data_IF_722153082925
#
_entry.id   IF_722153082925
#
_cell.length_a   1.000
_cell.length_b   1.000
_cell.length_c   1.000
_cell.angle_alpha   90.00
_cell.angle_beta   90.00
_cell.angle_gamma   90.00
#
_symmetry.space_group_name_H-M   'P 1'
#
loop_
_entity.id
_entity.type
_entity.pdbx_description
1 polymer ?
#
# COMPACT_ATOMS: atom_id res chain seq x y z
N UNK A 1 -78.57 12.67 -10.63
CA UNK A 1 -78.36 12.97 -12.00
C UNK A 1 -76.44 13.78 -11.90
N UNK A 2 -75.91 12.81 -12.20
CA UNK A 2 -74.23 13.48 -12.41
C UNK A 2 -74.57 14.66 -13.22
N UNK A 3 -73.36 15.78 -12.59
CA UNK A 3 -73.52 16.96 -14.02
C UNK A 3 -72.35 16.48 -14.28
N UNK A 4 -72.42 16.13 -16.23
CA UNK A 4 -71.91 16.30 -17.65
C UNK A 4 -71.08 17.40 -17.20
N UNK A 5 -69.69 17.33 -16.76
CA UNK A 5 -68.35 17.63 -16.70
C UNK A 5 -68.14 18.15 -18.31
N UNK A 6 -67.86 19.25 -18.82
CA UNK A 6 -67.38 19.59 -19.82
C UNK A 6 -65.87 19.05 -20.45
N UNK A 7 -65.86 18.87 -21.33
CA UNK A 7 -64.45 18.39 -22.03
C UNK A 7 -63.05 19.23 -21.71
N UNK A 8 -63.57 20.21 -21.75
CA UNK A 8 -62.48 21.19 -21.54
C UNK A 8 -62.49 21.05 -20.10
N UNK A 9 -63.20 21.32 -18.80
CA UNK A 9 -62.91 20.64 -17.52
C UNK A 9 -62.29 20.03 -17.43
N UNK A 10 -62.85 18.54 -18.53
CA UNK A 10 -61.76 17.41 -17.85
C UNK A 10 -60.06 17.74 -18.69
N UNK A 11 -59.86 18.23 -19.81
CA UNK A 11 -58.53 18.45 -20.30
C UNK A 11 -57.89 19.68 -19.21
N UNK A 12 -58.45 20.24 -18.64
CA UNK A 12 -57.75 21.09 -17.52
C UNK A 12 -57.11 20.54 -16.60
N UNK A 13 -58.27 19.10 -15.74
CA UNK A 13 -57.45 18.59 -14.90
C UNK A 13 -56.67 17.52 -15.26
N UNK A 14 -56.88 16.94 -16.54
CA UNK A 14 -55.40 15.79 -16.93
C UNK A 14 -54.39 16.99 -17.14
N UNK A 15 -54.13 17.98 -17.77
CA UNK A 15 -53.22 19.12 -17.49
C UNK A 15 -52.66 19.77 -15.93
N UNK A 16 -54.13 20.26 -15.33
CA UNK A 16 -53.52 20.29 -13.99
C UNK A 16 -52.48 18.84 -12.96
N UNK A 17 -52.90 17.64 -13.13
CA UNK A 17 -52.55 16.92 -12.84
C UNK A 17 -51.46 16.21 -13.20
N UNK A 18 -51.37 16.87 -14.72
CA UNK A 18 -49.47 16.38 -15.39
C UNK A 18 -48.76 17.12 -15.60
N UNK A 19 -49.01 18.70 -14.92
CA UNK A 19 -48.12 19.52 -14.23
C UNK A 19 -47.68 19.35 -12.54
N UNK A 20 -48.82 18.81 -11.86
CA UNK A 20 -48.30 18.26 -10.54
C UNK A 20 -47.41 17.26 -10.53
N UNK A 21 -47.69 16.09 -11.53
CA UNK A 21 -46.14 14.91 -11.68
C UNK A 21 -45.36 15.03 -12.50
N UNK A 22 -44.96 16.32 -13.13
CA UNK A 22 -43.51 16.94 -13.49
C UNK A 22 -42.78 17.47 -12.31
N UNK A 23 -44.08 18.53 -11.73
CA UNK A 23 -43.39 19.37 -10.43
C UNK A 23 -42.51 18.28 -9.36
N UNK A 24 -43.04 17.55 -8.86
CA UNK A 24 -42.77 16.34 -8.15
C UNK A 24 -41.83 15.31 -8.79
N UNK A 25 -41.99 14.89 -9.64
CA UNK A 25 -40.64 14.46 -10.59
C UNK A 25 -39.73 15.13 -10.54
N UNK A 26 -39.26 16.35 -10.94
CA UNK A 26 -38.38 17.46 -10.64
C UNK A 26 -38.06 17.54 -9.06
N UNK A 27 -38.80 17.79 -8.14
CA UNK A 27 -38.52 17.85 -6.73
C UNK A 27 -37.76 16.53 -6.43
N UNK A 28 -37.91 15.56 -7.06
CA UNK A 28 -37.48 13.79 -6.62
C UNK A 28 -35.70 13.80 -7.41
N UNK A 29 -35.70 14.39 -8.46
CA UNK A 29 -34.61 14.65 -9.06
C UNK A 29 -33.44 15.50 -8.60
N UNK A 30 -34.26 16.35 -8.21
CA UNK A 30 -33.23 17.69 -7.00
C UNK A 30 -32.79 17.04 -5.95
N UNK A 31 -33.44 16.24 -5.18
CA UNK A 31 -33.41 15.23 -4.16
C UNK A 31 -32.05 14.58 -4.28
N UNK A 32 -32.46 13.52 -5.21
CA UNK A 32 -31.42 12.43 -5.82
C UNK A 32 -29.88 13.06 -6.00
N UNK A 33 -30.36 14.42 -6.86
CA UNK A 33 -28.81 14.70 -7.57
C UNK A 33 -27.84 15.58 -6.11
N UNK A 34 -28.77 15.99 -4.96
CA UNK A 34 -28.14 16.34 -3.85
C UNK A 34 -28.00 15.06 -3.27
N UNK A 35 -28.43 13.79 -3.07
CA UNK A 35 -27.96 12.38 -2.39
C UNK A 35 -26.92 12.07 -3.41
N UNK A 36 -26.47 12.46 -4.86
CA UNK A 36 -25.48 11.66 -5.25
C UNK A 36 -24.38 12.57 -5.18
N UNK A 37 -24.05 14.09 -5.23
CA UNK A 37 -23.40 15.12 -4.94
C UNK A 37 -22.86 14.79 -3.34
N UNK A 38 -23.54 14.42 -2.47
CA UNK A 38 -23.17 13.82 -1.18
C UNK A 38 -22.07 13.02 -1.30
N UNK A 39 -22.17 11.81 -1.82
CA UNK A 39 -21.28 10.55 -1.81
C UNK A 39 -20.37 10.61 -2.87
N UNK A 40 -20.00 11.77 -4.40
CA UNK A 40 -19.52 12.37 -4.82
C UNK A 40 -18.15 12.53 -4.06
N UNK A 41 -18.93 13.50 -2.94
CA UNK A 41 -17.89 14.70 -1.98
C UNK A 41 -17.21 13.59 -1.62
N UNK A 42 -17.78 12.46 -0.71
CA UNK A 42 -17.63 11.53 0.57
C UNK A 42 -16.12 10.29 -0.83
N UNK A 43 -16.28 10.33 -1.76
CA UNK A 43 -15.70 9.02 -2.56
C UNK A 43 -14.32 10.33 -3.11
N UNK A 44 -14.80 11.43 -3.58
CA UNK A 44 -13.64 12.33 -3.63
C UNK A 44 -12.28 12.63 -2.65
N UNK A 45 -13.16 13.05 -1.44
CA UNK A 45 -12.58 12.85 -0.29
C UNK A 45 -11.60 11.60 -0.09
N UNK A 46 -11.57 10.60 -0.16
CA UNK A 46 -11.33 8.91 -0.28
C UNK A 46 -10.56 9.09 -1.60
N UNK A 47 -10.45 9.44 -2.37
CA UNK A 47 -9.31 9.73 -3.27
C UNK A 47 -8.57 10.21 -3.00
N UNK A 48 -8.36 11.72 -2.47
CA UNK A 48 -7.83 12.96 -2.24
C UNK A 48 -7.03 11.90 -0.83
N UNK A 49 -7.44 11.13 0.11
CA UNK A 49 -6.89 10.38 1.06
C UNK A 49 -5.81 9.30 0.68
N UNK A 50 -6.40 8.91 -0.34
CA UNK A 50 -5.59 7.43 -1.37
C UNK A 50 -4.35 8.41 -1.85
N UNK A 51 -4.20 9.52 -2.57
CA UNK A 51 -3.37 10.25 -2.99
C UNK A 51 -2.19 10.80 -2.43
N UNK A 52 -2.60 10.97 -1.14
CA UNK A 52 -1.75 11.41 -0.58
C UNK A 52 -1.08 10.14 0.38
N UNK A 53 -2.01 9.50 0.70
CA UNK A 53 -1.08 8.15 1.34
C UNK A 53 -0.34 7.23 0.16
N UNK A 54 -0.22 7.52 -1.06
CA UNK A 54 0.20 6.86 -1.99
C UNK A 54 1.61 8.15 -1.89
N UNK A 55 1.86 8.58 -1.95
CA UNK A 55 2.98 10.09 -2.35
C UNK A 55 3.81 9.60 -1.32
N UNK A 56 3.49 9.61 0.19
CA UNK A 56 3.76 9.06 1.54
C UNK A 56 4.76 8.14 1.64
N UNK A 57 4.05 6.77 0.61
CA UNK A 57 3.92 5.65 0.88
C UNK A 57 5.64 5.52 -0.85
N UNK A 58 5.53 6.39 -0.98
CA UNK A 58 6.40 6.51 -2.81
C UNK A 58 7.83 7.16 -2.31
N UNK A 59 7.54 7.64 -0.69
CA UNK A 59 8.89 8.71 -0.49
C UNK A 59 9.01 9.57 -1.20
N UNK A 60 8.30 10.47 -1.82
CA UNK A 60 8.28 11.83 -2.42
C UNK A 60 7.72 12.85 -1.75
N UNK A 61 6.71 12.35 -0.49
CA UNK A 61 6.69 13.41 1.07
C UNK A 61 7.67 14.62 1.37
N UNK A 62 8.69 14.99 0.36
CA UNK A 62 9.23 16.47 1.16
C UNK A 62 8.93 17.41 0.67
N UNK A 63 7.14 17.87 1.08
CA UNK A 63 6.71 18.57 1.57
C UNK A 63 7.17 19.77 2.60
N UNK A 64 7.83 20.42 2.20
CA UNK A 64 8.55 21.75 3.01
C UNK A 64 6.61 22.67 3.07
N UNK A 65 5.91 22.56 3.81
CA UNK A 65 4.97 23.42 4.40
C UNK A 65 6.01 24.39 5.10
N UNK A 66 6.67 25.34 3.84
CA UNK A 66 7.37 26.78 4.02
C UNK A 66 6.30 27.80 5.03
N UNK A 67 6.07 28.12 6.28
CA UNK A 67 5.31 28.80 6.89
C UNK A 67 6.07 29.85 6.49
N UNK A 68 6.56 31.17 5.60
CA UNK A 68 7.14 32.14 5.58
C UNK A 68 6.84 33.33 7.06
N UNK A 69 7.99 33.47 7.50
CA UNK A 69 7.77 34.34 9.04
C UNK A 69 7.09 35.59 9.47
N UNK A 70 7.20 35.58 10.34
CA UNK A 70 7.11 36.74 10.99
C UNK A 70 7.73 36.49 12.67
N UNK A 71 8.85 36.81 12.23
CA UNK A 71 10.09 37.47 13.54
C UNK A 71 9.53 37.28 15.07
N UNK A 72 10.87 36.33 15.78
CA UNK A 72 10.71 36.43 16.90
C UNK A 72 11.77 35.37 17.28
N UNK A 73 12.91 35.79 17.82
CA UNK A 73 14.17 34.95 17.97
C UNK A 73 14.15 34.25 20.05
N UNK A 74 14.67 33.36 19.95
CA UNK A 74 15.41 32.46 20.79
C UNK A 74 16.01 31.47 20.65
N UNK A 75 17.15 30.85 21.06
CA UNK A 75 17.50 29.57 20.87
C UNK A 75 17.50 29.08 21.91
N UNK A 76 16.86 27.41 22.22
CA UNK A 76 17.37 26.93 23.52
C UNK A 76 17.24 25.94 22.59
N UNK A 77 18.91 24.76 22.64
CA UNK A 77 19.13 23.82 22.58
C UNK A 77 18.60 22.64 23.48
N UNK A 78 17.24 22.00 23.42
CA UNK A 78 16.93 20.51 23.84
C UNK A 78 17.40 19.52 23.35
N UNK A 79 18.20 18.69 23.58
CA UNK A 79 18.86 16.98 23.76
C UNK A 79 18.12 16.63 22.87
N UNK A 80 18.79 15.60 22.49
CA UNK A 80 18.59 14.83 21.05
C UNK A 80 18.08 13.12 22.66
N UNK A 81 16.39 13.06 22.66
CA UNK A 81 16.41 11.67 22.40
C UNK A 81 14.23 11.38 23.00
N UNK A 82 14.08 10.62 21.97
CA UNK A 82 12.80 10.03 22.13
C UNK A 82 11.65 10.31 22.68
N UNK A 83 10.78 10.89 21.24
CA UNK A 83 9.76 9.67 21.67
C UNK A 83 8.82 10.23 20.58
N UNK A 84 7.93 9.30 19.59
CA UNK A 84 6.80 8.65 18.49
C UNK A 84 6.23 10.18 18.28
N UNK A 85 6.32 10.08 16.12
CA UNK A 85 5.66 11.15 15.57
C UNK A 85 4.47 10.48 15.80
N UNK A 86 3.49 11.04 16.65
CA UNK A 86 1.96 10.77 16.39
C UNK A 86 1.13 10.24 15.35
N UNK A 87 1.13 9.25 14.77
CA UNK A 87 0.33 8.75 13.96
C UNK A 87 0.83 7.79 13.19
N UNK A 88 1.26 6.73 14.02
CA UNK A 88 1.98 5.26 13.60
C UNK A 88 0.64 4.41 13.02
N UNK A 89 0.22 4.61 11.91
CA UNK A 89 -0.79 3.75 11.48
C UNK A 89 0.41 2.65 10.66
N UNK A 90 0.73 1.26 11.78
CA UNK A 90 1.26 0.50 11.10
C UNK A 90 1.04 -0.19 9.83
N UNK A 91 1.11 0.19 9.05
CA UNK A 91 0.39 0.26 7.87
C UNK A 91 0.51 -1.41 6.95
N UNK A 92 1.60 -2.30 7.69
CA UNK A 92 1.58 -3.73 7.25
C UNK A 92 2.43 -4.10 8.87
N UNK A 93 1.34 -5.09 9.52
CA UNK A 93 1.57 -5.86 10.90
C UNK A 93 2.72 -6.95 10.72
N UNK A 94 3.29 -7.23 11.70
CA UNK A 94 4.21 -8.22 11.80
C UNK A 94 3.57 -9.31 11.38
N UNK A 95 4.51 -10.09 10.52
CA UNK A 95 3.94 -11.85 9.77
C UNK A 95 4.19 -12.54 11.20
N UNK A 96 2.99 -13.62 11.21
CA UNK A 96 3.07 -14.50 12.70
C UNK A 96 2.43 -15.34 11.67
N UNK A 97 2.74 -16.70 11.87
CA UNK A 97 2.64 -18.25 11.45
C UNK A 97 1.05 -18.12 12.07
N UNK A 98 0.04 -18.05 10.57
CA UNK A 98 -1.42 -18.28 11.00
C UNK A 98 -1.47 -17.03 10.15
N UNK A 99 -1.01 -16.14 9.91
CA UNK A 99 -1.16 -14.61 9.48
C UNK A 99 -1.34 -14.64 7.82
N UNK A 100 -2.89 -14.45 7.25
CA UNK A 100 -2.58 -14.54 5.83
C UNK A 100 -2.75 -13.07 4.87
N UNK A 101 -2.31 -13.33 3.66
CA UNK A 101 -2.46 -11.81 3.05
C UNK A 101 -3.71 -10.93 3.06
N UNK A 102 -4.70 -11.50 3.62
CA UNK A 102 -5.74 -10.62 3.40
C UNK A 102 -6.17 -9.54 4.89
N UNK A 103 -4.98 -9.29 5.46
CA UNK A 103 -4.39 -8.72 6.79
C UNK A 103 -3.87 -7.65 6.14
N UNK A 104 -3.33 -7.30 4.73
CA UNK A 104 -2.78 -6.04 4.51
C UNK A 104 -3.64 -5.84 3.19
N UNK A 105 -3.67 -4.41 3.58
CA UNK A 105 -4.03 -3.03 2.48
C UNK A 105 -3.09 -4.06 1.23
N UNK A 106 -4.16 -3.83 0.07
CA UNK A 106 -4.84 -4.12 -0.83
C UNK A 106 -3.61 -4.44 -1.99
N UNK A 107 -2.87 -2.96 -1.82
CA UNK A 107 -1.35 -3.00 -2.36
C UNK A 107 -0.74 -3.86 -2.09
N UNK A 108 -0.65 -4.20 -0.94
CA UNK A 108 0.34 -5.34 -0.26
C UNK A 108 -0.01 -6.36 -0.44
N UNK A 109 -1.15 -7.00 -0.40
CA UNK A 109 -1.62 -8.00 -0.36
C UNK A 109 -1.27 -8.71 -1.94
N UNK A 110 -1.73 -7.80 -2.80
CA UNK A 110 -1.08 -8.78 -4.50
C UNK A 110 0.24 -8.74 -4.54
N UNK A 111 1.32 -8.22 -3.73
CA UNK A 111 2.58 -8.41 -4.10
C UNK A 111 2.49 -9.75 -3.20
N UNK A 112 2.54 -10.15 -1.62
CA UNK A 112 2.25 -11.17 -1.11
C UNK A 112 1.68 -12.23 -1.69
N UNK A 113 0.52 -12.14 -2.31
CA UNK A 113 -0.41 -12.93 -3.63
C UNK A 113 0.64 -13.56 -4.67
N UNK A 114 1.00 -12.47 -5.46
CA UNK A 114 2.15 -13.13 -6.51
C UNK A 114 3.48 -13.82 -6.12
N UNK A 115 4.10 -13.34 -5.14
CA UNK A 115 5.00 -14.13 -4.29
C UNK A 115 4.93 -15.20 -4.16
N UNK A 116 3.75 -15.64 -3.41
CA UNK A 116 3.22 -16.87 -3.13
C UNK A 116 3.39 -18.04 -4.23
N UNK A 117 2.66 -17.34 -5.17
CA UNK A 117 2.97 -18.19 -6.80
C UNK A 117 4.16 -18.16 -7.41
N UNK A 118 4.61 -17.19 -6.90
CA UNK A 118 6.05 -17.35 -7.40
C UNK A 118 6.89 -18.83 -7.16
N UNK A 119 7.57 -19.53 -8.36
CA UNK A 119 8.30 -20.27 -7.98
C UNK A 119 10.09 -20.30 -7.61
N UNK A 120 9.74 -18.99 -8.14
CA UNK A 120 11.90 -18.50 -8.00
C UNK A 120 11.86 -16.97 -7.09
N UNK A 121 12.71 -16.50 -6.75
CA UNK A 121 13.05 -15.07 -6.52
C UNK A 121 13.35 -13.73 -7.16
N UNK A 122 12.15 -13.00 -6.98
CA UNK A 122 12.12 -12.11 -8.56
C UNK A 122 12.65 -10.78 -7.45
N UNK A 123 13.02 -10.19 -8.96
CA UNK A 123 13.48 -8.80 -8.80
C UNK A 123 12.42 -8.14 -8.68
N UNK A 124 12.42 -6.55 -8.06
CA UNK A 124 11.45 -5.77 -8.01
C UNK A 124 11.08 -5.41 -9.84
N UNK A 125 11.83 -5.12 -10.83
CA UNK A 125 11.15 -4.40 -11.97
C UNK A 125 10.52 -6.28 -12.18
N UNK A 126 10.69 -7.31 -12.31
CA UNK A 126 9.67 -8.12 -12.56
C UNK A 126 8.62 -8.02 -11.66
N UNK A 127 8.54 -7.87 -10.74
CA UNK A 127 7.03 -7.82 -9.90
C UNK A 127 6.49 -6.65 -10.23
N UNK A 128 7.30 -5.44 -10.89
CA UNK A 128 6.33 -4.25 -10.96
C UNK A 128 5.33 -5.01 -12.40
N UNK A 129 6.31 -5.74 -13.25
CA UNK A 129 5.89 -6.28 -14.68
C UNK A 129 4.74 -7.30 -13.89
N UNK A 130 4.80 -7.97 -13.57
CA UNK A 130 3.99 -9.10 -13.25
C UNK A 130 2.52 -8.50 -12.49
N UNK A 131 2.60 -7.17 -11.52
CA UNK A 131 1.36 -6.66 -11.07
C UNK A 131 1.12 -5.72 -11.94
N UNK A 132 1.56 -5.64 -13.31
CA UNK A 132 0.68 -4.07 -14.73
C UNK A 132 1.04 -3.10 -13.70
N UNK A 133 2.14 -2.96 -13.01
CA UNK A 133 2.83 -1.67 -12.72
C UNK A 133 3.68 -1.28 -13.78
N UNK A 134 3.79 -0.07 -13.66
CA UNK A 134 5.25 1.17 -14.89
C UNK A 134 6.33 0.36 -13.94
N UNK A 135 6.93 0.18 -15.07
CA UNK A 135 8.56 -0.14 -15.03
C UNK A 135 9.86 0.99 -15.08
N UNK A 136 8.83 2.49 -15.04
CA UNK A 136 10.40 3.15 -14.62
C UNK A 136 10.60 3.27 -13.75
N UNK A 137 12.21 3.81 -13.81
CA UNK A 137 12.96 3.95 -12.43
C UNK A 137 12.56 4.05 -11.63
N UNK A 138 12.18 5.09 -11.66
CA UNK A 138 11.16 6.21 -10.62
C UNK A 138 10.09 5.15 -9.56
N UNK A 139 9.36 4.01 -10.33
CA UNK A 139 8.07 3.54 -10.16
C UNK A 139 9.07 2.51 -9.21
N UNK A 140 9.81 1.69 -10.20
CA UNK A 140 10.93 0.63 -9.86
C UNK A 140 10.91 0.73 -7.97
N UNK A 141 12.02 1.85 -7.97
CA UNK A 141 12.56 1.91 -6.90
C UNK A 141 11.36 2.55 -5.48
N UNK A 142 10.74 3.41 -5.92
CA UNK A 142 9.77 3.33 -4.79
C UNK A 142 8.85 2.18 -4.45
N UNK A 143 9.11 1.37 -5.86
CA UNK A 143 8.08 -0.24 -4.98
C UNK A 143 9.19 -1.29 -4.64
N UNK A 144 10.78 -0.73 -4.59
CA UNK A 144 11.71 -1.50 -4.14
C UNK A 144 11.62 -1.24 -2.68
N UNK A 145 11.29 0.31 -2.35
CA UNK A 145 11.18 0.25 -0.72
C UNK A 145 9.93 -0.25 -0.18
N UNK A 146 8.83 0.08 -1.07
CA UNK A 146 7.76 -1.27 -0.60
C UNK A 146 8.17 -2.93 -0.06
N UNK A 147 8.81 -3.24 -1.04
CA UNK A 147 9.03 -4.42 -0.94
C UNK A 147 9.85 -4.63 0.63
N UNK A 148 11.20 -3.92 0.85
CA UNK A 148 11.99 -3.89 1.84
C UNK A 148 11.04 -3.77 3.19
N UNK A 149 9.94 -2.91 3.12
CA UNK A 149 9.35 -2.70 4.44
C UNK A 149 8.51 -4.38 4.49
N UNK A 150 7.71 -4.72 3.27
CA UNK A 150 7.87 -6.10 3.72
C UNK A 150 8.73 -7.35 4.09
N UNK A 151 9.76 -6.69 3.59
CA UNK A 151 10.95 -7.98 4.23
C UNK A 151 11.10 -7.92 5.39
N UNK A 152 11.58 -6.37 6.03
CA UNK A 152 12.05 -5.97 7.34
C UNK A 152 10.47 -6.62 8.38
N UNK A 153 8.99 -6.65 7.77
CA UNK A 153 8.11 -7.21 8.67
C UNK A 153 7.96 -8.84 8.61
N UNK A 154 8.75 -9.44 7.83
CA UNK A 154 8.76 -11.17 7.96
C UNK A 154 7.83 -11.23 6.95
N UNK A 155 7.42 -10.41 6.24
CA UNK A 155 5.99 -11.06 4.90
C UNK A 155 6.94 -11.47 3.59
N UNK A 156 8.09 -11.29 3.48
CA UNK A 156 9.02 -11.62 2.51
C UNK A 156 10.52 -11.95 2.83
N UNK A 157 10.74 -12.42 2.07
CA UNK A 157 11.98 -12.67 2.33
C UNK A 157 13.58 -12.38 1.44
N UNK A 158 14.71 -11.39 1.62
CA UNK A 158 15.65 -10.93 0.69
C UNK A 158 16.61 -12.05 0.47
N UNK A 159 16.62 -12.79 -0.40
CA UNK A 159 17.52 -14.04 -0.65
C UNK A 159 19.63 -13.30 -1.24
N UNK A 160 19.07 -12.40 -1.86
CA UNK A 160 19.83 -10.95 -2.64
C UNK A 160 20.00 -10.12 -2.27
N UNK A 161 20.59 -9.07 -2.66
CA UNK A 161 20.67 -7.68 -2.37
C UNK A 161 19.63 -7.13 -3.72
N UNK A 162 18.26 -6.98 -3.28
CA UNK A 162 17.19 -6.82 -4.31
C UNK A 162 16.74 -7.98 -5.58
N UNK A 163 16.82 -9.22 -4.82
CA UNK A 163 16.62 -10.51 -5.26
C UNK A 163 15.11 -10.96 -3.81
N UNK A 164 13.86 -10.88 -4.20
CA UNK A 164 12.84 -11.32 -2.98
C UNK A 164 11.85 -12.48 -3.27
N UNK A 165 11.69 -12.91 -2.07
CA UNK A 165 11.45 -14.22 -1.66
C UNK A 165 10.52 -15.01 -0.83
N UNK A 166 9.46 -15.38 -1.02
CA UNK A 166 8.53 -15.69 0.13
C UNK A 166 9.08 -15.56 1.33
N UNK A 167 8.50 -14.95 1.84
CA UNK A 167 8.74 -15.18 4.06
C UNK A 167 8.06 -16.00 4.34
N UNK A 168 7.73 -15.81 5.73
CA UNK A 168 7.49 -16.94 6.48
C UNK A 168 7.27 -18.41 6.38
N UNK A 169 7.12 -19.05 5.33
CA UNK A 169 7.32 -20.45 5.00
C UNK A 169 8.86 -20.87 4.99
N UNK A 170 9.98 -20.17 4.45
CA UNK A 170 11.20 -20.61 4.54
C UNK A 170 12.02 -20.85 6.05
N UNK A 171 11.18 -20.14 6.87
CA UNK A 171 12.05 -20.64 8.04
C UNK A 171 11.33 -21.85 9.21
N UNK A 172 10.70 -22.15 8.55
CA UNK A 172 9.23 -23.12 9.21
C UNK A 172 9.66 -24.36 8.61
N UNK A 173 10.57 -24.40 7.76
CA UNK A 173 11.17 -26.30 6.61
C UNK A 173 12.25 -26.15 6.54
N UNK A 174 13.23 -25.28 6.82
CA UNK A 174 14.61 -25.17 6.87
C UNK A 174 15.53 -25.64 8.24
N UNK A 175 15.22 -27.17 8.33
CA UNK A 175 15.98 -27.94 9.35
C UNK A 175 17.12 -28.58 8.71
N UNK A 176 18.46 -27.97 9.59
CA UNK A 176 19.64 -28.86 9.47
C UNK A 176 20.01 -28.86 7.91
N UNK A 177 21.74 -28.39 7.63
CA UNK A 177 22.41 -29.66 7.11
C UNK A 177 23.69 -29.88 8.74
N UNK A 178 23.26 -30.95 9.22
CA UNK A 178 24.67 -31.57 10.21
C UNK A 178 25.55 -30.87 9.64
N UNK A 179 26.77 -30.68 10.95
CA UNK A 179 27.77 -30.41 11.46
C UNK A 179 28.87 -31.86 10.91
N UNK A 180 29.37 -32.21 9.84
CA UNK A 180 30.37 -33.13 9.87
C UNK A 180 31.66 -32.35 9.96
N UNK A 181 32.24 -33.00 10.96
CA UNK A 181 33.87 -32.51 11.48
C UNK A 181 34.63 -32.87 10.50
N UNK A 182 35.94 -31.72 10.10
CA UNK A 182 37.22 -32.20 9.22
C UNK A 182 37.93 -31.03 9.81
N UNK A 183 38.71 -31.62 10.82
CA UNK A 183 39.91 -31.08 11.44
C UNK A 183 40.90 -30.56 10.55
N UNK A 184 41.07 -29.31 10.87
CA UNK A 184 42.75 -29.24 11.46
C UNK A 184 43.93 -29.27 10.36
N UNK A 185 45.20 -28.27 10.74
CA UNK A 185 45.93 -28.27 10.38
C UNK A 185 46.37 -27.38 8.90
N UNK A 186 46.01 -25.95 9.30
CA UNK A 186 47.32 -25.01 8.74
C UNK A 186 48.80 -25.33 8.31
N UNK A 187 49.28 -25.54 7.24
CA UNK A 187 50.55 -25.03 6.72
C UNK A 187 51.75 -24.38 7.75
N UNK A 188 53.14 -25.22 7.76
CA UNK A 188 54.14 -24.29 6.93
C UNK A 188 55.38 -24.57 8.00
N UNK A 189 56.22 -25.43 6.61
CA UNK A 189 57.38 -24.98 6.15
C UNK A 189 58.92 -25.55 7.13
N UNK A 190 59.84 -25.73 6.69
CA UNK A 190 60.87 -25.52 6.35
C UNK A 190 62.21 -26.36 7.11
N UNK A 191 63.37 -26.74 6.67
CA UNK A 191 64.65 -27.11 6.72
C UNK A 191 64.68 -28.73 7.05
N UNK A 192 65.45 -29.25 5.93
CA UNK A 192 66.64 -30.01 6.34
C UNK A 192 67.52 -29.74 6.87
N UNK A 193 68.89 -30.69 7.16
CA UNK A 193 69.69 -31.45 6.30
C UNK A 193 69.74 -32.75 7.12
N UNK A 194 70.38 -33.69 5.91
CA UNK A 194 71.92 -34.41 6.32
C UNK A 194 71.75 -36.13 5.85
N UNK A 195 72.47 -36.37 4.90
CA UNK A 195 73.30 -37.80 4.80
C UNK A 195 72.77 -39.27 4.78
N UNK A 196 72.76 -39.62 3.90
CA UNK A 196 73.44 -41.08 3.16
C UNK A 196 73.60 -41.83 4.04
N UNK A 197 73.45 -43.40 3.84
CA UNK A 197 74.35 -44.00 2.89
C UNK A 197 73.72 -44.17 1.40
#
# INVERSE_FOLDING_TARGET
MAPMVSWREEIERREAAARAEISELRSRMEELAGRLAEREAVLSRLEITRETMTEILSGDGAVTVSVDQAAGEVPVSVDRSQAGSPVGVRLVPQWEPGLEADVLPRSYRDVVEVMQDAVHPMRAHHLCAALGLSTDKNKVEGFRSKLKRLVERGWLAEDEPGLFARGGARRAGAGAPEREAAADGRRRAGVGPGSRP
#
